data_IF_590036373072
#
_entry.id   IF_590036373072
#
_cell.length_a   1.000
_cell.length_b   1.000
_cell.length_c   1.000
_cell.angle_alpha   90.00
_cell.angle_beta   90.00
_cell.angle_gamma   90.00
#
_symmetry.space_group_name_H-M   'P 1'
#
loop_
_entity.id
_entity.type
_entity.pdbx_description
1 polymer ?
#
# COMPACT_ATOMS: atom_id res chain seq x y z
N UNK A 1 -22.17 12.53 -21.90
CA UNK A 1 -23.99 12.54 -20.68
C UNK A 1 -23.53 11.92 -19.02
N UNK A 2 -24.12 13.31 -18.50
CA UNK A 2 -23.84 13.51 -17.25
C UNK A 2 -24.82 12.91 -16.70
N UNK A 3 -24.62 12.56 -14.78
CA UNK A 3 -25.36 11.91 -13.66
C UNK A 3 -26.89 11.31 -14.13
N UNK A 4 -26.56 10.01 -13.67
CA UNK A 4 -27.60 9.05 -13.28
C UNK A 4 -26.95 8.30 -12.25
N UNK A 5 -27.46 8.57 -10.63
CA UNK A 5 -27.14 6.64 -10.02
C UNK A 5 -26.40 6.74 -9.75
N UNK A 6 -25.38 7.87 -8.72
CA UNK A 6 -24.89 7.33 -7.37
C UNK A 6 -25.50 6.12 -6.54
N UNK A 7 -25.47 4.92 -6.55
CA UNK A 7 -25.16 3.69 -5.98
C UNK A 7 -24.27 3.76 -4.59
N UNK A 8 -25.07 4.12 -3.06
CA UNK A 8 -23.37 4.10 -2.92
C UNK A 8 -22.62 2.90 -2.82
N UNK A 9 -21.77 3.33 -2.68
CA UNK A 9 -20.65 1.83 -2.55
C UNK A 9 -21.12 1.21 -1.81
N UNK A 10 -20.24 -0.30 -2.16
CA UNK A 10 -20.62 -1.53 -1.24
C UNK A 10 -19.88 -1.43 -0.41
N UNK A 11 -20.54 -1.79 1.34
CA UNK A 11 -19.96 -1.68 2.79
C UNK A 11 -18.21 -1.88 2.59
N UNK A 12 -17.73 -2.76 1.93
CA UNK A 12 -16.09 -2.94 1.74
C UNK A 12 -15.74 -1.68 1.38
N UNK A 13 -15.98 -1.33 -0.22
CA UNK A 13 -15.70 -0.40 -0.57
C UNK A 13 -15.59 1.04 0.10
N UNK A 14 -16.42 1.25 0.98
CA UNK A 14 -16.51 2.08 1.53
C UNK A 14 -15.56 2.08 3.04
N UNK A 15 -15.61 0.60 3.43
CA UNK A 15 -14.12 0.46 4.49
C UNK A 15 -12.89 0.81 4.00
N UNK A 16 -12.48 0.36 2.88
CA UNK A 16 -11.07 0.96 2.02
C UNK A 16 -11.53 2.52 2.05
N UNK A 17 -12.21 3.25 1.32
CA UNK A 17 -12.44 4.53 1.41
C UNK A 17 -12.19 5.06 2.78
N UNK A 18 -13.09 4.97 3.87
CA UNK A 18 -12.59 5.03 5.37
C UNK A 18 -10.88 5.13 6.07
N UNK A 19 -10.16 3.59 5.40
CA UNK A 19 -9.25 3.41 5.92
C UNK A 19 -7.96 4.47 5.08
N UNK A 20 -8.22 5.21 3.68
CA UNK A 20 -7.70 5.70 3.42
C UNK A 20 -7.43 6.99 3.73
N UNK A 21 -8.56 7.43 4.60
CA UNK A 21 -8.82 9.12 5.53
C UNK A 21 -7.77 8.57 6.22
N UNK A 22 -7.73 7.71 7.12
CA UNK A 22 -6.86 7.35 8.29
C UNK A 22 -5.88 7.44 8.11
N UNK A 23 -5.15 6.97 6.87
CA UNK A 23 -3.97 7.07 6.76
C UNK A 23 -3.45 8.82 5.78
N UNK A 24 -4.07 9.13 5.03
CA UNK A 24 -3.74 10.14 4.26
C UNK A 24 -4.79 10.34 3.76
N UNK A 25 -6.14 11.47 4.37
CA UNK A 25 -7.15 12.24 3.87
C UNK A 25 -6.67 12.86 2.43
N UNK A 26 -8.01 13.41 2.14
CA UNK A 26 -7.79 14.17 0.67
C UNK A 26 -7.45 15.89 1.57
N UNK A 27 -8.19 16.03 2.91
CA UNK A 27 -8.79 17.31 3.32
C UNK A 27 -7.86 17.40 4.94
N UNK A 28 -7.58 18.24 5.21
CA UNK A 28 -6.64 18.53 6.76
C UNK A 28 -7.46 18.48 7.43
N UNK A 29 -7.50 17.76 8.65
CA UNK A 29 -8.16 18.27 10.04
C UNK A 29 -9.03 16.79 10.53
N UNK A 30 -8.45 15.88 10.16
CA UNK A 30 -9.39 14.97 10.82
C UNK A 30 -8.42 13.96 11.41
N UNK A 31 -7.39 14.09 11.80
CA UNK A 31 -6.53 13.11 12.55
C UNK A 31 -6.34 11.51 12.00
N UNK A 32 -5.39 11.67 10.52
CA UNK A 32 -4.33 10.69 10.17
C UNK A 32 -3.08 10.36 10.72
N UNK A 33 -2.48 9.26 10.34
CA UNK A 33 -1.20 8.81 10.33
C UNK A 33 0.11 9.91 9.81
N UNK A 34 -0.78 10.65 8.40
CA UNK A 34 0.47 11.40 8.27
C UNK A 34 0.08 13.07 8.44
N UNK A 35 -0.81 13.07 9.28
CA UNK A 35 -1.35 14.59 10.04
C UNK A 35 -0.65 14.55 11.36
N UNK A 36 -0.56 13.23 11.76
CA UNK A 36 0.21 13.18 13.05
C UNK A 36 1.60 13.59 13.11
N UNK A 37 2.10 12.77 12.43
CA UNK A 37 3.62 13.22 11.42
C UNK A 37 3.70 14.57 11.03
N UNK A 38 2.68 15.58 10.57
CA UNK A 38 2.84 16.90 10.31
C UNK A 38 3.24 17.88 11.41
N UNK A 39 2.10 17.01 12.56
CA UNK A 39 2.00 18.03 13.98
C UNK A 39 3.15 17.35 14.49
N UNK A 40 3.46 16.66 14.44
CA UNK A 40 5.15 15.85 15.17
C UNK A 40 6.33 17.12 15.03
N UNK A 41 6.38 17.40 13.49
CA UNK A 41 7.49 17.87 13.09
C UNK A 41 7.57 19.53 13.29
N UNK A 42 6.14 19.87 13.12
CA UNK A 42 5.86 21.49 13.37
C UNK A 42 5.39 21.75 14.83
N UNK A 43 4.64 21.17 15.89
CA UNK A 43 3.90 21.85 17.14
C UNK A 43 5.36 20.80 18.25
N UNK A 44 5.33 19.51 17.97
CA UNK A 44 6.16 19.41 19.16
C UNK A 44 7.41 19.81 19.48
N UNK A 45 8.03 20.14 18.65
CA UNK A 45 9.29 20.94 18.91
C UNK A 45 9.27 22.21 19.85
N UNK A 46 8.32 23.00 19.90
CA UNK A 46 8.32 23.72 20.50
C UNK A 46 7.78 23.40 22.36
N UNK A 47 6.88 22.16 22.00
CA UNK A 47 6.22 22.21 23.10
C UNK A 47 7.61 20.96 24.40
N UNK A 48 8.44 20.68 23.25
CA UNK A 48 10.00 19.96 23.46
C UNK A 48 10.54 21.21 24.72
N UNK A 49 10.76 21.98 23.71
CA UNK A 49 11.45 23.01 24.01
C UNK A 49 11.12 23.62 25.50
N UNK A 50 9.95 24.15 25.47
CA UNK A 50 9.15 25.01 26.81
C UNK A 50 9.37 23.85 27.86
N UNK A 51 9.24 22.53 27.73
CA UNK A 51 9.68 21.39 29.19
C UNK A 51 10.93 21.78 29.60
N UNK A 52 12.12 21.94 28.26
CA UNK A 52 13.65 21.66 28.63
C UNK A 52 13.86 23.20 29.50
N UNK A 53 12.92 24.43 29.27
CA UNK A 53 13.38 25.57 29.58
C UNK A 53 12.71 25.52 30.69
N UNK A 54 11.63 25.03 31.37
CA UNK A 54 10.85 24.66 32.77
C UNK A 54 11.87 23.99 33.00
N UNK A 55 12.57 22.58 32.41
CA UNK A 55 13.37 22.08 33.48
C UNK A 55 14.79 22.58 34.19
N UNK A 56 15.30 23.46 32.98
CA UNK A 56 16.24 24.51 33.37
C UNK A 56 16.27 25.40 34.15
N UNK A 57 14.91 26.38 34.51
CA UNK A 57 14.42 27.52 35.38
C UNK A 57 14.61 25.92 36.78
N UNK A 58 13.82 25.06 36.96
CA UNK A 58 13.58 24.14 38.12
C UNK A 58 14.65 24.01 38.61
N UNK A 59 15.87 23.46 38.27
CA UNK A 59 17.09 23.18 38.22
C UNK A 59 17.81 24.49 38.59
N UNK A 60 17.61 25.64 38.62
CA UNK A 60 18.33 26.67 39.30
C UNK A 60 17.56 27.07 40.65
N UNK A 61 16.39 26.62 40.83
CA UNK A 61 15.77 26.99 41.76
C UNK A 61 14.91 26.19 42.98
N UNK A 62 15.13 24.80 42.51
CA UNK A 62 14.78 23.58 43.59
C UNK A 62 15.47 23.16 44.74
N UNK A 63 16.46 24.06 45.18
CA UNK A 63 17.74 24.01 45.99
C UNK A 63 17.45 25.02 47.11
N UNK A 64 17.26 26.40 46.70
CA UNK A 64 16.60 27.80 46.98
C UNK A 64 15.11 27.86 48.60
N UNK A 65 15.46 27.71 49.42
CA UNK A 65 14.40 27.86 50.12
C UNK A 65 13.58 28.83 50.34
N UNK A 66 14.21 30.50 49.88
CA UNK A 66 13.27 31.29 49.71
C UNK A 66 12.68 30.65 48.16
N UNK A 67 12.92 30.46 47.69
CA UNK A 67 11.62 30.15 46.08
C UNK A 67 11.26 28.71 45.80
N UNK A 68 10.96 28.31 47.35
CA UNK A 68 9.95 27.21 47.27
C UNK A 68 8.77 26.85 46.18
N UNK A 69 7.90 28.14 46.90
CA UNK A 69 6.52 28.41 45.92
C UNK A 69 6.83 28.32 44.03
N UNK A 70 8.16 28.74 43.90
CA UNK A 70 8.30 29.14 42.65
C UNK A 70 8.74 27.45 41.90
N UNK A 71 9.78 26.67 42.97
CA UNK A 71 9.79 25.48 42.35
C UNK A 71 8.99 24.48 42.68
N UNK A 72 7.65 24.94 43.26
CA UNK A 72 6.33 23.46 42.78
C UNK A 72 5.79 24.37 41.78
N UNK A 73 5.92 25.76 41.50
CA UNK A 73 4.96 25.85 40.38
C UNK A 73 6.17 25.11 38.70
N UNK A 74 7.03 25.47 39.00
CA UNK A 74 7.70 24.92 37.78
C UNK A 74 7.90 23.26 37.85
N UNK A 75 7.68 22.53 38.84
CA UNK A 75 7.62 21.16 38.73
C UNK A 75 6.15 20.67 38.46
N UNK A 76 4.78 21.46 39.32
CA UNK A 76 3.59 21.73 37.94
C UNK A 76 3.49 21.70 36.44
N UNK A 77 3.94 22.95 36.38
CA UNK A 77 4.32 23.08 34.81
C UNK A 77 4.97 21.70 33.62
N UNK A 78 6.28 21.52 34.52
CA UNK A 78 6.96 20.59 33.86
C UNK A 78 5.91 18.92 33.67
N UNK A 79 5.62 18.35 34.75
CA UNK A 79 4.43 17.73 35.03
C UNK A 79 3.64 17.28 33.74
N UNK A 80 2.98 19.10 33.46
CA UNK A 80 1.94 19.46 33.25
C UNK A 80 2.06 19.20 31.35
N UNK A 81 3.24 19.78 30.79
CA UNK A 81 3.96 19.60 29.64
C UNK A 81 4.81 18.46 29.05
N UNK A 82 5.02 17.46 30.32
CA UNK A 82 5.38 15.84 29.87
C UNK A 82 4.29 15.25 29.79
N UNK A 83 3.17 15.78 30.53
CA UNK A 83 2.05 14.54 30.71
C UNK A 83 0.96 15.14 29.01
N UNK A 84 0.94 16.15 28.61
CA UNK A 84 1.48 16.40 27.26
C UNK A 84 1.93 15.79 25.67
N UNK A 85 3.00 15.71 25.71
CA UNK A 85 3.84 15.33 25.14
C UNK A 85 3.71 13.49 25.19
N UNK A 86 3.65 12.94 26.44
CA UNK A 86 2.86 11.96 26.29
C UNK A 86 1.65 11.01 25.99
N UNK A 87 0.81 12.12 26.32
CA UNK A 87 -0.26 11.99 25.73
C UNK A 87 -0.79 11.84 24.07
N UNK A 88 -0.04 12.77 22.91
CA UNK A 88 0.31 13.09 22.13
C UNK A 88 0.79 11.79 21.28
N UNK A 89 2.35 11.63 22.36
CA UNK A 89 2.64 10.31 21.77
C UNK A 89 1.51 9.05 21.87
N UNK A 90 0.55 8.54 22.48
CA UNK A 90 0.37 7.78 23.31
C UNK A 90 -1.05 7.67 21.93
N UNK A 91 -2.02 8.83 21.78
CA UNK A 91 -2.57 9.52 20.58
C UNK A 91 -1.92 8.47 19.59
N UNK A 92 -0.42 9.19 18.71
CA UNK A 92 -0.03 9.04 17.44
C UNK A 92 -0.28 7.07 17.86
N UNK A 93 0.36 6.53 18.77
CA UNK A 93 0.63 4.34 18.47
C UNK A 93 -0.74 4.33 18.67
N UNK A 94 -1.69 4.85 18.93
CA UNK A 94 -3.08 4.54 19.18
C UNK A 94 -3.34 4.19 17.69
N UNK A 95 -3.89 5.32 17.21
CA UNK A 95 -3.73 5.72 16.15
C UNK A 95 -3.29 4.69 14.81
N UNK A 96 -2.05 4.74 15.02
CA UNK A 96 -1.21 3.41 14.37
C UNK A 96 -2.22 2.02 14.34
N UNK A 97 -2.41 1.81 15.60
CA UNK A 97 -2.73 0.10 16.18
C UNK A 97 -4.24 0.31 14.98
N UNK A 98 -4.82 1.25 15.05
CA UNK A 98 -6.35 0.72 14.91
C UNK A 98 -6.39 1.14 13.33
N UNK A 99 -5.26 1.22 12.51
CA UNK A 99 -5.13 1.46 11.00
C UNK A 99 -4.58 0.16 10.97
N UNK A 100 -3.75 -0.04 11.41
CA UNK A 100 -2.96 -1.50 11.20
C UNK A 100 -4.21 -3.19 11.33
N UNK A 101 -4.84 -2.39 12.43
CA UNK A 101 -5.79 -3.55 13.02
C UNK A 101 -6.49 -3.50 11.72
N UNK A 102 -7.27 -2.46 11.00
CA UNK A 102 -8.27 -2.55 9.98
C UNK A 102 -7.56 -2.81 9.03
N UNK A 103 -6.40 -2.47 8.61
CA UNK A 103 -5.63 -3.45 7.28
C UNK A 103 -5.55 -4.94 7.81
N UNK A 104 -5.46 -5.36 8.82
CA UNK A 104 -4.95 -7.07 9.19
C UNK A 104 -7.23 -7.48 8.92
N UNK A 105 -7.55 -7.38 9.25
CA UNK A 105 -9.04 -7.20 9.13
C UNK A 105 -9.64 -7.57 7.78
N UNK A 106 -9.27 -6.55 6.79
CA UNK A 106 -9.43 -6.74 5.97
C UNK A 106 -9.04 -7.21 4.68
N UNK A 107 -7.85 -7.58 5.25
CA UNK A 107 -6.83 -8.54 4.02
C UNK A 107 -6.49 -10.19 5.05
N UNK A 108 -6.66 -10.37 6.00
CA UNK A 108 -6.49 -11.52 6.72
C UNK A 108 -7.76 -12.57 6.90
N UNK A 109 -7.38 -14.10 6.21
CA UNK A 109 -8.62 -14.71 6.73
C UNK A 109 -8.33 -15.72 7.40
N UNK A 110 -9.22 -16.66 8.06
CA UNK A 110 -8.96 -18.14 8.81
C UNK A 110 -7.98 -19.17 8.38
N UNK A 111 -8.01 -19.54 6.88
CA UNK A 111 -7.10 -20.17 6.17
C UNK A 111 -6.19 -18.80 5.00
N UNK A 112 -4.92 -19.74 4.50
CA UNK A 112 -4.32 -19.24 3.46
C UNK A 112 -4.83 -18.87 2.13
N UNK A 113 -6.34 -19.70 2.20
CA UNK A 113 -6.92 -18.94 1.01
C UNK A 113 -7.46 -17.80 0.83
N UNK A 114 -8.61 -17.90 2.01
CA UNK A 114 -9.37 -16.67 2.57
C UNK A 114 -8.32 -15.39 2.79
N UNK A 115 -7.39 -15.59 2.95
CA UNK A 115 -6.19 -14.47 3.21
C UNK A 115 -5.77 -14.06 1.68
N UNK A 116 -5.33 -14.97 1.20
CA UNK A 116 -4.92 -14.82 -0.40
C UNK A 116 -5.98 -13.87 -1.02
N UNK A 117 -7.36 -14.27 -0.74
CA UNK A 117 -8.48 -14.02 -1.41
C UNK A 117 -8.85 -12.31 -0.64
N UNK A 118 -8.76 -12.14 0.23
CA UNK A 118 -9.03 -10.79 1.12
C UNK A 118 -7.91 -9.67 0.56
N UNK A 119 -6.56 -10.90 0.76
CA UNK A 119 -5.63 -9.53 0.28
C UNK A 119 -5.78 -9.13 -1.05
N UNK A 120 -6.34 -9.87 -2.12
CA UNK A 120 -5.96 -9.72 -3.41
C UNK A 120 -7.53 -8.74 -3.89
N UNK A 121 -8.80 -9.20 -2.99
CA UNK A 121 -9.95 -7.90 -2.60
C UNK A 121 -9.48 -6.74 -1.96
N UNK A 122 -8.81 -6.25 -1.37
CA UNK A 122 -7.92 -5.17 -0.61
C UNK A 122 -7.56 -4.57 -1.92
N UNK A 123 -6.48 -5.06 -2.61
CA UNK A 123 -5.08 -4.59 -3.18
C UNK A 123 -6.34 -4.45 -4.87
N UNK A 124 -6.93 -5.18 -5.47
CA UNK A 124 -7.76 -4.71 -6.50
C UNK A 124 -8.82 -3.76 -6.33
N UNK A 125 -9.52 -3.35 -4.79
CA UNK A 125 -10.48 -2.27 -4.96
C UNK A 125 -9.17 -0.95 -4.39
N UNK A 126 -8.42 -0.98 -4.05
CA UNK A 126 -7.53 0.31 -4.17
C UNK A 126 -7.26 0.53 -5.73
N UNK A 127 -6.82 -0.09 -6.41
CA UNK A 127 -6.64 -0.16 -7.92
C UNK A 127 -8.01 0.64 -8.76
N UNK A 128 -8.61 -0.17 -8.47
CA UNK A 128 -10.10 0.20 -9.01
C UNK A 128 -10.59 1.74 -8.51
N UNK A 129 -10.45 2.22 -7.87
CA UNK A 129 -10.71 3.18 -7.23
C UNK A 129 -9.96 4.39 -7.69
N UNK A 130 -8.91 3.97 -8.47
CA UNK A 130 -8.61 5.09 -9.47
C UNK A 130 -9.39 5.46 -11.02
N UNK A 131 -9.72 6.95 -10.88
CA UNK A 131 -10.51 7.07 -12.04
C UNK A 131 -10.54 7.11 -13.62
N UNK A 132 -11.06 6.41 -14.48
CA UNK A 132 -10.86 6.65 -16.07
C UNK A 132 -9.63 6.88 -16.34
N UNK A 133 -9.36 7.14 -18.17
CA UNK A 133 -8.28 7.20 -18.21
C UNK A 133 -6.91 8.16 -18.44
N UNK A 134 -7.72 9.31 -17.85
CA UNK A 134 -6.84 10.83 -18.29
C UNK A 134 -6.85 11.75 -17.16
N UNK A 135 -5.74 12.12 -16.21
CA UNK A 135 -5.63 13.39 -15.34
C UNK A 135 -5.03 13.09 -14.09
N UNK A 136 -4.14 13.67 -13.57
CA UNK A 136 -4.09 13.88 -12.16
C UNK A 136 -4.53 12.97 -11.29
N UNK A 137 -3.61 11.68 -11.71
CA UNK A 137 -3.72 10.99 -10.88
C UNK A 137 -2.59 10.69 -9.67
N UNK A 138 -1.26 11.77 -9.35
CA UNK A 138 -0.39 11.88 -8.16
C UNK A 138 -1.42 12.08 -6.98
N UNK A 139 -1.91 12.74 -6.91
CA UNK A 139 -2.40 12.83 -5.35
C UNK A 139 -3.00 11.72 -5.02
N UNK A 140 -3.82 11.05 -6.06
CA UNK A 140 -4.86 10.12 -5.45
C UNK A 140 -3.90 8.73 -5.18
N UNK A 141 -3.05 8.56 -5.95
CA UNK A 141 -1.76 7.43 -5.67
C UNK A 141 -1.19 7.61 -5.01
N UNK A 142 -0.23 9.05 -4.58
CA UNK A 142 0.21 8.97 -2.84
C UNK A 142 -0.28 8.90 -2.10
N UNK A 143 -2.03 8.83 -2.21
CA UNK A 143 -2.38 8.30 -0.95
C UNK A 143 -3.22 6.71 -0.67
N UNK A 144 -3.06 6.43 -1.80
CA UNK A 144 -3.28 4.70 -2.03
C UNK A 144 -1.64 3.83 -1.73
N UNK A 145 -0.54 4.45 -2.18
CA UNK A 145 0.55 3.92 -2.06
C UNK A 145 1.08 3.15 -0.41
N UNK A 146 1.10 4.25 0.65
CA UNK A 146 1.46 3.15 2.00
C UNK A 146 0.23 2.03 2.10
N UNK A 147 -1.08 2.03 1.85
CA UNK A 147 -1.73 0.78 1.88
C UNK A 147 -1.35 -0.46 1.10
N UNK A 148 -1.47 0.18 -0.19
CA UNK A 148 -1.16 -1.38 -1.22
C UNK A 148 0.23 -2.09 -0.89
N UNK A 149 1.24 -1.31 -0.37
CA UNK A 149 2.38 -1.54 0.07
C UNK A 149 2.44 -1.99 1.52
N UNK A 150 1.82 -2.13 2.54
CA UNK A 150 1.42 -2.91 3.67
C UNK A 150 0.72 -4.03 3.15
N UNK A 151 0.26 -4.27 2.28
CA UNK A 151 -0.60 -5.63 2.47
C UNK A 151 0.55 -6.67 1.22
N UNK A 152 1.17 -5.82 0.60
CA UNK A 152 2.02 -6.38 0.03
C UNK A 152 3.15 -7.03 0.75
N UNK A 153 3.74 -5.99 1.42
CA UNK A 153 4.59 -6.45 2.56
C UNK A 153 4.68 -7.62 3.03
N UNK A 154 3.29 -8.38 4.09
CA UNK A 154 2.52 -8.79 5.01
C UNK A 154 2.63 -10.29 4.20
N UNK A 155 2.04 -10.08 3.10
CA UNK A 155 2.40 -11.30 1.96
C UNK A 155 3.82 -11.80 1.39
N UNK A 156 4.58 -10.98 1.21
CA UNK A 156 5.94 -11.65 0.65
C UNK A 156 6.62 -11.65 2.14
N UNK A 157 6.53 -11.46 3.30
CA UNK A 157 6.58 -12.31 4.74
C UNK A 157 6.18 -13.68 5.21
N UNK A 158 4.68 -13.82 4.26
CA UNK A 158 4.69 -15.12 4.44
C UNK A 158 5.40 -15.80 3.42
N UNK A 159 5.43 -15.34 2.38
CA UNK A 159 6.15 -16.21 1.65
C UNK A 159 7.92 -16.37 1.81
N UNK A 160 8.60 -15.29 2.54
CA UNK A 160 9.85 -15.25 3.44
C UNK A 160 9.47 -16.69 4.64
N UNK A 161 8.85 -16.54 5.13
CA UNK A 161 8.37 -17.55 6.08
C UNK A 161 8.31 -19.17 6.20
N UNK A 162 7.46 -19.05 4.81
CA UNK A 162 7.64 -20.60 4.09
C UNK A 162 8.77 -21.22 3.26
N UNK A 163 9.99 -20.47 3.33
CA UNK A 163 11.03 -20.56 2.34
C UNK A 163 12.61 -20.27 3.18
N UNK A 164 12.30 -19.51 4.03
CA UNK A 164 13.35 -19.30 5.11
C UNK A 164 14.38 -18.35 4.42
N UNK A 165 14.20 -17.59 3.64
CA UNK A 165 14.64 -16.56 2.41
C UNK A 165 15.98 -15.72 3.48
N UNK A 166 15.84 -15.20 4.19
CA UNK A 166 16.33 -14.29 5.09
C UNK A 166 16.67 -14.59 6.98
N UNK A 167 17.93 -14.88 6.78
CA UNK A 167 18.53 -15.43 7.81
C UNK A 167 18.51 -13.81 8.93
N UNK A 168 17.28 -13.55 10.02
CA UNK A 168 17.33 -12.72 10.96
C UNK A 168 17.13 -13.41 12.43
N UNK A 169 17.35 -12.58 13.37
CA UNK A 169 17.26 -13.17 14.49
C UNK A 169 15.78 -13.03 15.24
N UNK A 170 15.46 -11.98 15.02
CA UNK A 170 13.92 -11.56 14.97
C UNK A 170 12.66 -12.31 14.48
N UNK A 171 13.01 -12.47 12.98
CA UNK A 171 12.50 -13.07 12.34
C UNK A 171 12.15 -14.85 12.54
N UNK A 172 13.37 -15.31 12.84
CA UNK A 172 13.23 -16.58 13.04
C UNK A 172 12.16 -17.20 14.25
N UNK A 173 12.13 -15.89 15.27
CA UNK A 173 11.10 -15.98 16.17
C UNK A 173 9.32 -16.28 15.88
N UNK A 174 9.91 -16.17 14.89
CA UNK A 174 7.73 -15.91 13.89
C UNK A 174 7.67 -17.39 13.16
N UNK A 175 8.61 -18.33 12.91
CA UNK A 175 8.67 -19.21 11.42
C UNK A 175 7.01 -20.23 11.67
N UNK A 176 7.28 -19.87 12.98
CA UNK A 176 5.48 -21.37 13.11
C UNK A 176 4.54 -20.65 13.24
N UNK A 177 4.47 -19.00 13.31
CA UNK A 177 3.51 -18.12 13.01
C UNK A 177 3.02 -18.69 11.54
N UNK A 178 2.98 -18.88 10.25
CA UNK A 178 2.10 -19.66 9.36
C UNK A 178 1.23 -20.97 10.09
N UNK A 179 1.41 -21.20 11.29
CA UNK A 179 0.03 -21.60 11.47
C UNK A 179 -0.92 -21.38 12.19
N UNK A 180 -1.18 -20.03 12.14
CA UNK A 180 -2.16 -19.29 12.31
C UNK A 180 -2.85 -19.36 10.84
N UNK A 181 -2.55 -19.72 10.04
CA UNK A 181 -3.45 -20.32 9.04
C UNK A 181 -4.48 -21.93 9.08
N UNK A 182 -4.29 -22.53 10.29
CA UNK A 182 -4.66 -23.29 10.63
C UNK A 182 -5.33 -23.46 11.78
N UNK A 183 -5.40 -22.21 12.06
CA UNK A 183 -6.76 -21.83 13.42
C UNK A 183 -5.46 -21.68 14.28
N UNK A 184 -4.64 -21.70 14.72
CA UNK A 184 -4.16 -21.42 16.10
C UNK A 184 -4.16 -19.61 16.51
N UNK A 185 -4.57 -19.69 17.47
CA UNK A 185 -5.51 -18.48 17.98
C UNK A 185 -3.90 -18.01 18.93
N UNK A 186 -2.91 -18.26 19.18
CA UNK A 186 -1.58 -17.68 19.71
C UNK A 186 -0.77 -17.26 18.94
N UNK A 187 -0.51 -17.90 17.92
CA UNK A 187 0.38 -17.21 16.58
C UNK A 187 -0.65 -16.04 15.95
N UNK A 188 -2.04 -16.34 15.49
CA UNK A 188 -2.69 -15.16 15.23
C UNK A 188 -2.20 -13.62 15.69
N UNK A 189 -2.34 -13.60 17.63
CA UNK A 189 -1.96 -12.45 18.27
C UNK A 189 -1.16 -12.21 18.28
N UNK A 190 0.17 -13.32 18.48
CA UNK A 190 1.05 -13.22 18.67
C UNK A 190 1.56 -12.49 17.09
N UNK A 191 1.46 -13.67 16.25
CA UNK A 191 1.86 -12.09 14.92
C UNK A 191 1.40 -11.05 14.59
N UNK A 192 0.09 -11.06 14.99
CA UNK A 192 -0.62 -9.96 14.62
C UNK A 192 -0.26 -8.52 15.19
N UNK A 193 0.44 -8.65 16.84
CA UNK A 193 1.18 -8.02 17.89
C UNK A 193 2.54 -7.68 17.58
N UNK A 194 3.34 -8.93 17.45
CA UNK A 194 4.82 -8.81 17.63
C UNK A 194 5.91 -8.82 16.22
N UNK A 195 4.67 -8.91 15.01
CA UNK A 195 5.10 -8.90 13.61
C UNK A 195 4.09 -8.42 12.07
N UNK A 196 2.91 -8.32 12.69
CA UNK A 196 2.13 -7.79 11.38
C UNK A 196 1.96 -6.16 11.52
N UNK A 197 1.82 -5.81 12.63
CA UNK A 197 1.77 -4.22 13.40
C UNK A 197 3.03 -3.61 12.78
N UNK A 198 4.25 -4.10 13.23
CA UNK A 198 5.28 -3.48 13.23
C UNK A 198 6.06 -3.83 11.55
N UNK A 199 5.33 -4.51 10.53
CA UNK A 199 5.87 -4.40 9.49
C UNK A 199 4.91 -3.73 8.61
N UNK A 200 3.63 -3.52 8.88
CA UNK A 200 2.24 -2.53 8.63
C UNK A 200 3.22 -0.82 8.76
N UNK A 201 3.58 -0.75 9.95
CA UNK A 201 4.31 0.58 10.85
C UNK A 201 5.67 0.62 9.63
N UNK A 202 6.23 0.13 9.33
CA UNK A 202 7.58 0.07 8.96
C UNK A 202 6.84 0.88 6.86
N UNK A 203 6.25 0.01 6.28
CA UNK A 203 5.28 0.40 5.56
C UNK A 203 4.31 1.49 4.98
N UNK A 204 3.71 1.68 6.18
CA UNK A 204 2.93 3.30 6.57
C UNK A 204 3.94 4.09 6.28
N UNK A 205 5.22 4.34 6.83
CA UNK A 205 5.90 5.25 7.37
C UNK A 205 7.01 5.67 6.63
N UNK A 206 7.54 4.75 5.49
CA UNK A 206 8.84 5.03 5.46
C UNK A 206 9.19 6.23 4.43
N UNK A 207 7.81 6.92 4.27
CA UNK A 207 8.04 8.08 3.28
C UNK A 207 7.50 9.31 4.24
N UNK A 208 7.31 8.84 5.89
CA UNK A 208 6.33 9.62 6.36
C UNK A 208 7.21 10.78 7.15
N UNK A 209 8.95 11.33 6.81
CA UNK A 209 9.55 12.14 6.93
C UNK A 209 9.53 13.43 5.72
N UNK A 210 8.89 12.74 4.29
CA UNK A 210 8.19 13.87 3.63
C UNK A 210 7.74 14.53 4.25
N UNK A 211 6.57 14.86 5.35
CA UNK A 211 5.59 15.63 6.42
C UNK A 211 6.53 16.88 6.94
N UNK A 212 7.61 16.61 7.04
CA UNK A 212 8.66 18.05 7.46
C UNK A 212 8.50 18.98 6.81
N UNK A 213 8.50 19.97 7.43
CA UNK A 213 8.83 21.76 7.06
C UNK A 213 9.73 21.81 5.91
N UNK A 214 10.91 21.40 5.92
CA UNK A 214 12.18 21.30 5.06
C UNK A 214 11.76 20.37 4.09
N UNK A 215 11.45 19.61 4.21
CA UNK A 215 10.66 18.29 2.64
C UNK A 215 9.77 19.01 2.05
N UNK A 216 8.98 20.11 2.45
CA UNK A 216 7.49 20.15 2.25
C UNK A 216 8.15 21.58 1.33
N UNK A 217 8.93 22.39 1.70
CA UNK A 217 9.34 23.59 1.43
C UNK A 217 10.41 23.48 0.22
N UNK A 218 10.76 22.41 0.15
CA UNK A 218 11.66 21.81 -1.24
C UNK A 218 10.62 20.64 -2.21
N UNK A 219 9.59 20.48 -1.62
CA UNK A 219 8.87 19.80 -2.86
C UNK A 219 7.61 21.00 -3.34
N UNK A 220 7.47 21.75 -2.42
CA UNK A 220 6.28 22.85 -3.02
C UNK A 220 7.05 24.66 -3.55
N UNK A 221 8.29 24.18 -2.73
CA UNK A 221 8.84 25.71 -2.65
C UNK A 221 8.53 26.42 -1.96
N UNK A 222 9.51 27.74 -1.52
CA UNK A 222 9.00 28.57 -0.09
C UNK A 222 7.92 28.72 -0.12
N UNK A 223 6.68 29.41 -1.12
CA UNK A 223 5.32 30.07 -1.15
C UNK A 223 4.32 29.07 -1.52
N UNK A 224 4.72 28.20 -1.53
CA UNK A 224 3.89 26.38 -2.23
C UNK A 224 3.74 26.82 -3.62
N UNK A 225 3.99 27.31 -4.64
CA UNK A 225 3.92 27.65 -6.03
C UNK A 225 4.02 26.58 -6.79
N UNK A 226 4.90 25.54 -6.61
CA UNK A 226 5.46 24.58 -7.06
C UNK A 226 4.82 23.33 -6.70
N UNK A 227 4.72 22.29 -7.85
CA UNK A 227 4.24 21.30 -7.92
C UNK A 227 4.94 20.18 -7.09
N UNK A 228 4.63 19.89 -6.20
CA UNK A 228 5.10 18.49 -5.52
C UNK A 228 5.37 17.12 -6.38
N UNK A 229 4.65 16.78 -7.08
CA UNK A 229 5.04 16.00 -8.48
C UNK A 229 5.94 16.41 -9.42
N UNK A 230 6.61 16.98 -9.37
CA UNK A 230 7.10 17.82 -10.99
C UNK A 230 8.85 16.79 -10.51
N UNK A 231 9.41 16.93 -11.92
CA UNK A 231 10.67 15.93 -11.97
C UNK A 231 11.85 16.83 -11.15
N UNK A 232 12.51 16.37 -9.63
CA UNK A 232 13.29 17.35 -8.96
C UNK A 232 14.89 16.94 -10.70
N UNK A 233 15.48 18.04 -9.47
CA UNK A 233 17.24 17.67 -10.13
C UNK A 233 17.43 16.60 -9.35
N UNK A 234 19.01 16.37 -9.59
CA UNK A 234 19.77 15.52 -9.03
C UNK A 234 20.09 15.89 -7.49
N UNK A 235 19.81 16.70 -7.40
CA UNK A 235 21.25 17.70 -5.96
C UNK A 235 19.66 17.73 -5.03
N UNK A 236 18.75 18.40 -5.35
CA UNK A 236 17.52 18.21 -5.11
C UNK A 236 16.73 16.89 -4.40
N UNK A 237 16.91 15.73 -5.35
CA UNK A 237 16.45 14.45 -5.17
C UNK A 237 17.19 14.07 -4.29
N UNK A 238 18.25 13.93 -4.34
CA UNK A 238 19.21 13.65 -3.36
C UNK A 238 19.24 14.23 -1.37
N UNK A 239 18.97 15.42 -1.70
CA UNK A 239 18.58 15.80 -0.10
C UNK A 239 17.19 15.92 0.51
N UNK A 240 15.74 15.34 -1.02
CA UNK A 240 14.78 15.13 -0.18
C UNK A 240 14.98 13.42 0.22
N UNK A 241 15.58 12.95 -0.02
CA UNK A 241 16.15 11.67 0.24
C UNK A 241 16.55 11.49 1.47
N UNK A 242 17.90 12.48 1.70
CA UNK A 242 18.74 12.61 3.06
C UNK A 242 17.32 13.40 4.52
N UNK A 243 16.44 14.24 4.01
CA UNK A 243 15.48 14.86 4.50
C UNK A 243 14.79 13.60 5.30
N UNK A 244 14.15 12.72 4.17
CA UNK A 244 13.29 11.76 4.16
C UNK A 244 13.55 10.79 5.33
N UNK A 245 15.38 10.54 4.90
CA UNK A 245 15.63 9.67 5.95
C UNK A 245 15.39 9.50 7.28
N UNK A 246 15.99 11.36 7.54
CA UNK A 246 16.54 11.86 9.10
C UNK A 246 15.20 12.07 9.68
N UNK A 247 14.27 12.80 9.35
CA UNK A 247 12.75 12.81 9.72
C UNK A 247 12.45 11.47 9.83
N UNK A 248 12.44 10.44 9.04
CA UNK A 248 11.51 9.43 9.45
C UNK A 248 12.12 8.48 10.35
N UNK A 249 13.17 8.52 10.51
CA UNK A 249 14.03 7.67 11.71
C UNK A 249 13.71 8.93 12.87
N UNK A 250 14.01 9.85 12.84
CA UNK A 250 13.29 11.11 14.29
C UNK A 250 11.85 10.50 14.55
N UNK A 251 10.99 10.26 13.99
CA UNK A 251 9.46 9.90 13.84
C UNK A 251 9.51 8.58 14.36
N UNK A 252 9.99 7.63 13.66
CA UNK A 252 9.82 6.17 14.52
C UNK A 252 10.56 6.12 15.80
N UNK A 253 11.82 6.48 16.45
CA UNK A 253 12.64 6.84 17.32
C UNK A 253 12.43 7.40 18.58
N UNK A 254 11.61 8.95 18.27
CA UNK A 254 10.90 9.58 18.90
C UNK A 254 9.70 10.13 19.08
N UNK A 255 8.81 9.85 17.86
CA UNK A 255 7.75 10.60 17.86
C UNK A 255 6.49 9.25 18.38
N UNK A 256 7.01 7.78 18.37
CA UNK A 256 5.93 6.72 18.84
C UNK A 256 5.93 6.42 19.90
N UNK A 257 7.24 6.33 20.09
CA UNK A 257 8.05 4.85 21.63
C UNK A 257 7.25 4.06 21.62
N UNK A 258 6.67 3.46 23.12
CA UNK A 258 6.00 1.88 23.35
C UNK A 258 5.09 2.37 23.97
N UNK A 259 3.82 1.51 23.64
CA UNK A 259 2.68 1.54 24.44
C UNK A 259 2.74 1.57 25.67
N UNK A 260 1.91 1.81 26.52
CA UNK A 260 1.60 1.84 27.88
C UNK A 260 1.17 0.69 28.55
N UNK A 261 1.93 -0.04 29.62
CA UNK A 261 1.13 -1.22 30.14
C UNK A 261 -0.17 -1.16 31.17
N UNK A 262 -1.35 -1.47 30.94
CA UNK A 262 -2.10 -1.02 31.66
C UNK A 262 -2.40 -2.89 32.45
N UNK A 263 -1.92 -3.04 33.61
CA UNK A 263 -2.23 -3.89 34.93
C UNK A 263 -1.40 -3.86 35.89
N UNK A 264 -1.44 -4.45 37.13
CA UNK A 264 -0.46 -4.27 38.24
C UNK A 264 0.30 -5.38 38.66
N UNK A 265 0.57 -6.88 37.65
CA UNK A 265 1.51 -7.61 37.70
C UNK A 265 3.32 -7.44 37.30
N UNK A 266 3.88 -7.14 38.03
CA UNK A 266 5.23 -6.44 37.73
C UNK A 266 6.01 -7.67 36.93
N UNK A 267 5.58 -8.92 36.48
CA UNK A 267 6.27 -9.72 35.71
C UNK A 267 5.63 -9.73 34.23
N UNK A 268 4.08 -9.45 34.26
CA UNK A 268 3.86 -9.38 32.69
C UNK A 268 4.31 -7.48 32.61
N UNK A 269 4.35 -6.95 33.08
CA UNK A 269 4.67 -5.45 32.65
C UNK A 269 6.42 -5.52 32.17
N UNK A 270 6.91 -5.95 32.63
CA UNK A 270 8.60 -6.57 31.95
C UNK A 270 8.44 -6.98 31.20
N UNK A 271 7.95 -8.21 30.92
CA UNK A 271 7.60 -9.25 29.51
C UNK A 271 6.81 -8.15 28.55
N UNK A 272 6.12 -7.40 28.66
CA UNK A 272 5.03 -6.24 28.08
C UNK A 272 6.08 -5.13 27.38
N UNK A 273 6.95 -4.77 27.97
CA UNK A 273 8.15 -3.90 27.59
C UNK A 273 9.09 -4.09 26.79
N UNK A 274 9.41 -5.65 27.24
CA UNK A 274 10.38 -6.63 26.45
C UNK A 274 10.14 -6.59 25.16
N UNK A 275 8.78 -6.98 24.73
CA UNK A 275 8.06 -7.37 23.68
C UNK A 275 8.38 -5.62 22.96
N UNK A 276 7.53 -5.21 23.35
CA UNK A 276 7.08 -4.27 22.51
C UNK A 276 8.75 -3.13 22.08
N UNK A 277 9.94 -3.24 23.06
CA UNK A 277 11.22 -2.82 22.77
C UNK A 277 12.15 -3.94 21.95
N UNK A 278 11.60 -5.05 21.57
CA UNK A 278 11.91 -5.92 20.68
C UNK A 278 11.31 -5.65 19.31
N UNK A 279 10.17 -5.26 19.32
CA UNK A 279 9.10 -4.88 18.14
C UNK A 279 9.72 -3.62 17.63
N UNK A 280 10.12 -2.19 18.64
CA UNK A 280 10.42 -0.90 18.09
C UNK A 280 12.00 -1.37 17.51
N UNK A 281 12.63 -1.85 18.07
CA UNK A 281 13.90 -2.43 17.52
C UNK A 281 14.23 -2.63 16.24
N UNK A 282 13.13 -3.78 16.00
CA UNK A 282 13.11 -4.13 14.91
C UNK A 282 12.45 -3.43 13.76
N UNK A 283 11.48 -2.58 14.16
CA UNK A 283 10.74 -1.39 13.32
C UNK A 283 12.16 -0.33 12.64
N UNK A 284 12.69 -0.21 13.62
CA UNK A 284 13.95 1.07 13.28
C UNK A 284 14.79 -0.07 12.14
N UNK A 285 15.09 -1.06 12.76
CA UNK A 285 16.34 -1.87 12.04
C UNK A 285 15.51 -2.11 10.26
N UNK A 286 14.47 -2.51 10.10
CA UNK A 286 13.88 -2.65 9.25
C UNK A 286 13.93 -1.68 8.45
N UNK A 287 13.45 -0.45 9.36
CA UNK A 287 13.33 1.42 8.22
C UNK A 287 14.95 1.14 7.92
N UNK A 288 15.62 1.76 8.87
CA UNK A 288 17.40 1.71 8.16
C UNK A 288 17.77 0.98 7.34
N UNK A 289 17.51 -0.61 6.93
CA UNK A 289 18.12 -1.43 6.19
C UNK A 289 17.34 -0.95 4.75
N UNK A 290 15.54 -0.93 4.82
CA UNK A 290 14.85 -0.48 4.02
C UNK A 290 15.74 0.82 2.83
N UNK A 291 16.48 1.38 3.44
CA UNK A 291 16.97 2.92 3.13
C UNK A 291 18.00 2.82 2.51
N UNK A 292 18.98 1.97 3.44
CA UNK A 292 20.41 1.52 2.80
C UNK A 292 20.28 0.35 2.51
N UNK A 293 19.90 -0.59 2.70
CA UNK A 293 20.00 -1.90 1.62
C UNK A 293 21.58 -2.84 2.12
N UNK A 294 21.60 -2.66 3.49
CA UNK A 294 22.68 -3.53 3.39
C UNK A 294 22.66 -4.93 3.85
N UNK A 295 21.36 -5.27 4.42
CA UNK A 295 21.54 -6.91 4.99
C UNK A 295 20.15 -7.75 4.88
N UNK A 296 19.87 -6.94 2.91
CA UNK A 296 19.07 -7.60 2.62
C UNK A 296 17.40 -7.48 3.60
N UNK A 297 17.49 -7.09 4.72
CA UNK A 297 16.33 -7.08 5.75
C UNK A 297 15.17 -6.24 5.28
N UNK A 298 15.85 -5.07 4.47
CA UNK A 298 15.06 -3.72 4.19
C UNK A 298 14.03 -4.33 3.16
N UNK A 299 14.56 -5.22 1.93
CA UNK A 299 13.82 -5.21 1.12
C UNK A 299 13.08 -6.06 0.81
N UNK A 300 12.48 -6.79 1.96
CA UNK A 300 10.73 -7.23 2.68
C UNK A 300 9.68 -6.08 2.23
N UNK A 301 10.32 -4.51 2.76
CA UNK A 301 9.34 -3.52 2.34
C UNK A 301 9.83 -2.67 0.80
N UNK A 302 11.53 -2.65 0.36
CA UNK A 302 11.72 -1.94 -0.85
C UNK A 302 10.99 -2.86 -1.95
N UNK A 303 11.04 -4.00 -1.84
CA UNK A 303 10.38 -4.49 -3.15
C UNK A 303 8.63 -4.36 -3.24
N UNK A 304 8.39 -4.61 -2.31
CA UNK A 304 7.02 -3.41 -2.03
C UNK A 304 6.84 -2.68 -2.57
N UNK A 305 7.64 -1.95 -2.10
CA UNK A 305 8.07 0.17 -2.42
C UNK A 305 7.83 0.35 -3.68
N UNK A 306 8.74 -0.45 -4.84
CA UNK A 306 9.39 -0.44 -6.20
C UNK A 306 7.99 -0.75 -7.00
N UNK A 307 7.34 -1.88 -6.43
CA UNK A 307 6.05 -2.42 -7.22
C UNK A 307 4.98 -1.49 -7.04
N UNK A 308 4.94 -0.94 -6.30
CA UNK A 308 3.84 -0.26 -5.84
C UNK A 308 4.04 1.50 -6.49
N UNK A 309 5.23 2.20 -6.58
CA UNK A 309 6.04 2.87 -7.04
C UNK A 309 5.25 3.23 -8.96
N UNK A 310 5.24 1.69 -9.52
CA UNK A 310 4.92 1.52 -10.64
C UNK A 310 3.41 1.37 -11.14
N UNK A 311 2.74 0.75 -10.01
CA UNK A 311 0.89 0.36 -9.78
C UNK A 311 0.84 2.02 -9.47
N UNK A 312 1.11 2.85 -8.52
CA UNK A 312 0.75 3.85 -8.54
C UNK A 312 1.40 4.99 -8.62
N UNK A 313 1.99 5.10 -9.85
CA UNK A 313 3.31 6.29 -10.67
C UNK A 313 2.47 7.59 -9.91
N UNK A 314 3.50 8.34 -9.44
CA UNK A 314 2.87 10.13 -9.87
C UNK A 314 3.19 11.05 -11.09
N UNK A 315 4.00 10.26 -11.89
CA UNK A 315 4.77 10.53 -12.46
C UNK A 315 3.43 11.62 -13.76
N UNK A 316 3.66 12.13 -14.30
CA UNK A 316 2.80 13.02 -15.20
C UNK A 316 2.46 11.81 -16.58
N UNK A 317 3.35 11.53 -17.36
CA UNK A 317 3.43 10.28 -18.29
C UNK A 317 2.48 8.58 -17.91
N UNK A 318 2.33 8.80 -16.72
CA UNK A 318 1.82 7.58 -16.48
C UNK A 318 0.53 6.58 -17.18
N UNK A 319 0.79 5.75 -17.62
CA UNK A 319 -0.17 4.95 -18.17
C UNK A 319 0.13 3.41 -17.67
N UNK A 320 -1.65 2.59 -17.78
CA UNK A 320 -1.85 1.79 -17.15
C UNK A 320 -1.37 0.46 -18.05
N UNK A 321 -1.34 0.92 -19.31
CA UNK A 321 -0.93 -0.08 -20.23
C UNK A 321 0.60 -0.44 -20.06
N UNK A 322 1.22 0.25 -19.20
CA UNK A 322 2.82 0.09 -18.96
C UNK A 322 2.47 -0.95 -17.65
N UNK A 323 1.47 -1.02 -16.78
CA UNK A 323 1.94 -1.95 -15.53
C UNK A 323 2.23 -3.50 -15.59
N UNK A 324 1.60 -3.98 -16.43
CA UNK A 324 2.40 -5.26 -16.94
C UNK A 324 4.12 -5.70 -16.97
N UNK A 325 4.51 -4.18 -17.33
CA UNK A 325 6.05 -4.79 -17.85
C UNK A 325 7.00 -4.08 -16.35
N UNK A 326 5.78 -3.89 -15.06
CA UNK A 326 6.00 -3.36 -13.61
C UNK A 326 7.01 -4.37 -13.00
N UNK A 327 6.89 -5.72 -13.08
CA UNK A 327 7.94 -6.79 -12.99
C UNK A 327 9.18 -6.80 -13.30
N UNK A 328 9.67 -5.98 -14.86
CA UNK A 328 10.69 -5.81 -15.15
C UNK A 328 12.15 -5.32 -14.62
N UNK A 329 11.86 -4.32 -14.16
CA UNK A 329 12.68 -3.45 -13.24
C UNK A 329 12.67 -4.44 -12.05
N UNK A 330 11.99 -4.67 -10.99
CA UNK A 330 12.44 -5.75 -9.87
C UNK A 330 13.31 -6.95 -10.56
N UNK A 331 13.28 -7.56 -11.59
CA UNK A 331 13.86 -8.70 -12.15
C UNK A 331 15.52 -7.74 -12.68
N UNK A 332 15.27 -6.82 -13.30
CA UNK A 332 16.68 -6.06 -13.43
C UNK A 332 17.42 -5.86 -12.31
N UNK A 333 17.01 -5.23 -11.08
CA UNK A 333 17.37 -4.70 -9.67
C UNK A 333 18.01 -6.39 -9.54
N UNK A 334 17.35 -7.42 -9.13
CA UNK A 334 17.79 -8.56 -8.83
C UNK A 334 18.81 -9.51 -9.66
N UNK A 335 18.82 -9.19 -10.80
CA UNK A 335 19.79 -9.77 -11.82
C UNK A 335 21.08 -8.80 -11.43
N UNK A 336 21.27 -7.19 -11.29
CA UNK A 336 22.37 -6.75 -11.24
C UNK A 336 22.74 -6.87 -9.86
N UNK A 337 22.34 -7.44 -8.85
CA UNK A 337 22.68 -7.89 -7.46
C UNK A 337 22.18 -6.68 -6.51
N UNK A 338 21.45 -5.64 -6.96
CA UNK A 338 20.68 -4.57 -6.36
C UNK A 338 19.16 -5.09 -5.61
N UNK A 339 19.02 -6.33 -5.43
CA UNK A 339 17.99 -6.87 -4.56
C UNK A 339 18.34 -8.67 -4.73
N UNK A 340 17.88 -8.75 -3.32
CA UNK A 340 17.68 -10.16 -3.19
C UNK A 340 17.05 -10.96 -4.26
N UNK A 341 17.51 -12.51 -5.45
CA UNK A 341 17.00 -12.61 -6.26
C UNK A 341 15.75 -13.76 -5.84
N UNK A 342 16.19 -14.25 -4.67
CA UNK A 342 14.84 -15.00 -4.47
C UNK A 342 13.56 -14.41 -3.57
N UNK A 343 13.94 -13.15 -2.72
CA UNK A 343 12.92 -12.71 -2.31
C UNK A 343 12.04 -11.69 -3.94
N UNK A 344 12.68 -11.54 -4.91
CA UNK A 344 12.37 -10.69 -6.26
C UNK A 344 11.67 -12.08 -6.50
N UNK A 345 11.98 -13.40 -7.02
CA UNK A 345 11.10 -13.94 -7.47
C UNK A 345 9.85 -14.38 -6.62
N UNK A 346 10.07 -14.74 -5.43
CA UNK A 346 8.79 -15.10 -4.50
C UNK A 346 7.87 -13.75 -4.77
N UNK A 347 8.00 -12.84 -5.00
CA UNK A 347 7.31 -11.45 -5.34
C UNK A 347 6.60 -11.58 -6.44
N UNK A 348 7.03 -11.61 -7.57
CA UNK A 348 6.56 -11.80 -8.85
C UNK A 348 5.59 -13.11 -8.74
N UNK A 349 6.02 -14.17 -8.40
CA UNK A 349 5.25 -15.31 -8.16
C UNK A 349 4.19 -15.26 -7.39
N UNK A 350 3.86 -14.32 -5.92
CA UNK A 350 3.18 -13.32 -5.06
C UNK A 350 2.16 -12.51 -6.34
N UNK A 351 2.45 -12.08 -7.12
CA UNK A 351 1.68 -10.71 -7.27
C UNK A 351 1.57 -11.03 -9.28
N UNK A 352 2.29 -11.67 -9.96
CA UNK A 352 2.58 -12.38 -11.30
C UNK A 352 2.54 -10.73 -12.37
N UNK A 353 2.28 -11.19 -13.54
CA UNK A 353 2.80 -9.55 -14.25
C UNK A 353 1.65 -8.84 -14.02
N UNK A 354 0.29 -9.07 -14.06
CA UNK A 354 -0.93 -8.32 -14.16
C UNK A 354 -0.94 -7.89 -12.74
N UNK A 355 -1.00 -6.55 -12.24
CA UNK A 355 -1.42 -6.05 -11.17
C UNK A 355 -2.96 -6.41 -10.61
N UNK A 356 -3.60 -6.51 -9.52
CA UNK A 356 -4.70 -6.94 -9.06
C UNK A 356 -5.69 -5.56 -9.26
N UNK A 357 -7.12 -5.94 -9.69
CA UNK A 357 -7.85 -4.68 -10.25
C UNK A 357 -7.31 -4.37 -11.86
N UNK A 358 -6.34 -4.68 -12.46
CA UNK A 358 -6.31 -4.21 -13.64
C UNK A 358 -6.89 -5.31 -15.20
N UNK A 359 -7.23 -4.43 -16.18
CA UNK A 359 -8.40 -5.05 -16.90
C UNK A 359 -7.52 -5.66 -18.29
N UNK A 360 -8.19 -6.74 -18.27
CA UNK A 360 -7.63 -8.27 -19.20
C UNK A 360 -8.92 -8.06 -20.26
N UNK A 361 -8.30 -7.85 -21.79
CA UNK A 361 -8.93 -8.17 -22.90
C UNK A 361 -8.45 -8.86 -23.22
N UNK A 362 -9.22 -10.59 -23.61
CA UNK A 362 -8.98 -11.61 -24.29
C UNK A 362 -9.85 -12.34 -25.29
N UNK A 363 -9.35 -13.08 -25.89
CA UNK A 363 -10.06 -13.99 -26.83
C UNK A 363 -10.63 -15.14 -26.43
N UNK A 364 -12.33 -15.26 -26.17
CA UNK A 364 -12.41 -16.20 -25.29
C UNK A 364 -12.73 -17.55 -26.35
N UNK A 365 -13.44 -18.82 -26.09
CA UNK A 365 -13.24 -20.00 -26.20
C UNK A 365 -14.77 -20.49 -26.22
N UNK A 366 -15.29 -21.03 -27.32
CA UNK A 366 -16.40 -21.72 -27.34
C UNK A 366 -16.73 -23.26 -26.78
N UNK A 367 -17.98 -23.77 -26.49
CA UNK A 367 -18.15 -24.67 -26.09
C UNK A 367 -17.23 -26.09 -26.39
N UNK A 368 -16.50 -25.87 -27.39
CA UNK A 368 -16.19 -26.61 -28.52
C UNK A 368 -14.44 -26.98 -28.11
N UNK A 369 -14.11 -25.59 -27.34
CA UNK A 369 -12.66 -24.79 -27.08
C UNK A 369 -11.78 -24.43 -27.96
N UNK A 370 -12.65 -23.70 -29.27
CA UNK A 370 -12.25 -23.17 -30.25
C UNK A 370 -12.04 -21.60 -30.43
N UNK A 371 -11.30 -20.73 -30.37
CA UNK A 371 -11.42 -19.74 -30.20
C UNK A 371 -12.79 -18.64 -30.81
N UNK A 372 -12.98 -17.93 -30.31
CA UNK A 372 -14.15 -17.14 -30.76
C UNK A 372 -13.55 -15.82 -31.54
N UNK A 373 -13.57 -15.32 -33.05
CA UNK A 373 -13.58 -14.22 -33.40
C UNK A 373 -14.09 -13.02 -32.72
N UNK A 374 -13.78 -12.67 -31.57
CA UNK A 374 -14.25 -11.83 -30.81
C UNK A 374 -13.83 -11.61 -29.55
N UNK A 375 -13.56 -10.84 -28.61
CA UNK A 375 -12.77 -10.03 -27.43
C UNK A 375 -13.81 -10.54 -26.26
N UNK A 376 -13.44 -10.28 -25.45
CA UNK A 376 -14.04 -9.98 -24.14
C UNK A 376 -12.97 -9.39 -23.10
N UNK A 377 -13.72 -8.71 -21.83
CA UNK A 377 -13.21 -8.26 -20.67
C UNK A 377 -13.35 -8.87 -19.67
N UNK A 378 -11.79 -9.26 -19.01
CA UNK A 378 -11.83 -9.36 -17.47
C UNK A 378 -11.04 -8.82 -16.62
N UNK A 379 -11.19 -8.94 -15.22
CA UNK A 379 -10.61 -8.18 -14.11
C UNK A 379 -9.54 -9.15 -13.35
N UNK A 380 -8.50 -8.86 -13.21
CA UNK A 380 -7.39 -9.60 -12.26
C UNK A 380 -7.69 -9.45 -11.10
N UNK A 381 -8.25 -10.59 -10.20
CA UNK A 381 -9.10 -10.86 -8.67
C UNK A 381 -7.93 -11.61 -8.04
N UNK A 382 -7.05 -12.19 -8.52
CA UNK A 382 -6.46 -13.38 -7.62
C UNK A 382 -5.20 -13.22 -7.53
N UNK A 383 -4.21 -13.85 -6.49
CA UNK A 383 -3.01 -13.65 -6.00
C UNK A 383 -2.08 -14.91 -6.71
N UNK A 384 -0.98 -15.12 -6.54
CA UNK A 384 -0.12 -16.54 -6.52
C UNK A 384 -0.74 -16.88 -7.81
N UNK A 385 -0.63 -16.45 -9.30
CA UNK A 385 -1.03 -17.04 -10.38
C UNK A 385 0.21 -18.60 -10.86
N UNK A 386 -0.23 -19.00 -10.86
CA UNK A 386 0.58 -20.61 -11.41
C UNK A 386 1.69 -20.21 -11.85
N UNK A 387 1.68 -19.14 -13.42
CA UNK A 387 2.72 -18.84 -14.04
C UNK A 387 2.31 -16.73 -14.49
N UNK A 388 3.70 -16.08 -13.72
CA UNK A 388 3.12 -14.72 -13.68
C UNK A 388 2.68 -13.87 -15.19
N UNK A 389 2.16 -14.87 -16.01
CA UNK A 389 1.85 -14.33 -17.46
C UNK A 389 0.45 -14.73 -17.55
N UNK A 390 -0.05 -15.81 -16.65
CA UNK A 390 -1.35 -16.07 -16.87
C UNK A 390 -2.37 -15.93 -15.52
N UNK A 391 -2.95 -14.23 -15.36
CA UNK A 391 -3.83 -13.99 -14.71
C UNK A 391 -4.60 -15.00 -13.96
N UNK A 392 -5.55 -14.88 -12.81
CA UNK A 392 -6.30 -15.14 -12.43
C UNK A 392 -7.85 -13.97 -12.56
N UNK A 393 -8.79 -14.01 -13.45
CA UNK A 393 -9.73 -13.38 -13.40
C UNK A 393 -10.69 -13.68 -13.58
N UNK A 394 -11.79 -12.05 -13.48
CA UNK A 394 -13.25 -12.36 -13.24
C UNK A 394 -13.75 -12.24 -14.44
N UNK A 395 -14.46 -12.99 -15.23
CA UNK A 395 -15.13 -12.72 -16.67
C UNK A 395 -16.43 -11.50 -15.97
N UNK A 396 -16.01 -10.44 -17.24
CA UNK A 396 -17.09 -9.28 -16.82
C UNK A 396 -17.61 -8.88 -17.87
N UNK A 397 -17.46 -9.56 -19.05
CA UNK A 397 -18.36 -9.41 -20.47
C UNK A 397 -18.54 -10.95 -21.24
N UNK A 398 -19.62 -11.08 -21.96
CA UNK A 398 -20.41 -12.10 -22.54
C UNK A 398 -20.69 -11.55 -23.84
N UNK A 399 -20.25 -11.69 -25.01
CA UNK A 399 -20.49 -11.61 -26.19
C UNK A 399 -20.72 -9.78 -26.33
N UNK A 400 -19.96 -9.50 -25.46
CA UNK A 400 -19.30 -8.43 -25.31
C UNK A 400 -20.46 -7.13 -24.77
N UNK A 401 -21.82 -7.76 -24.03
CA UNK A 401 -21.96 -7.52 -22.78
C UNK A 401 -21.83 -7.55 -21.88
N UNK A 402 -21.70 -6.57 -20.79
CA UNK A 402 -21.22 -6.57 -19.09
C UNK A 402 -22.10 -7.60 -18.49
N UNK A 403 -21.34 -8.45 -17.53
CA UNK A 403 -22.46 -9.44 -16.65
C UNK A 403 -21.66 -9.21 -15.24
N UNK A 404 -22.40 -9.56 -14.07
CA UNK A 404 -22.10 -9.45 -13.06
C UNK A 404 -21.77 -11.27 -12.26
N UNK A 405 -22.27 -11.92 -13.08
CA UNK A 405 -22.23 -13.29 -12.71
C UNK A 405 -21.22 -14.20 -13.24
N UNK A 406 -19.89 -13.43 -13.77
CA UNK A 406 -18.61 -14.28 -14.67
C UNK A 406 -18.04 -14.98 -13.54
N UNK A 407 -17.78 -16.24 -14.07
CA UNK A 407 -16.49 -17.21 -13.41
C UNK A 407 -15.45 -16.64 -13.18
N UNK A 408 -14.41 -17.23 -11.89
CA UNK A 408 -13.30 -16.88 -12.05
C UNK A 408 -12.51 -17.93 -13.04
N UNK A 409 -11.56 -17.50 -13.86
CA UNK A 409 -10.79 -17.96 -14.75
C UNK A 409 -9.21 -17.51 -15.12
N UNK A 410 -8.46 -18.47 -15.14
CA UNK A 410 -7.12 -18.05 -15.45
C UNK A 410 -7.26 -17.77 -16.96
N UNK A 411 -6.67 -16.50 -17.32
CA UNK A 411 -6.70 -16.71 -18.55
C UNK A 411 -4.80 -16.64 -19.16
N UNK A 412 -4.54 -17.48 -20.32
CA UNK A 412 -3.50 -18.49 -20.63
C UNK A 412 -3.11 -16.83 -21.30
N UNK A 413 -1.74 -17.14 -22.06
CA UNK A 413 -0.91 -15.98 -22.25
C UNK A 413 -1.42 -16.12 -23.69
N UNK A 414 -1.93 -17.47 -24.69
CA UNK A 414 -2.27 -17.77 -25.73
C UNK A 414 -3.44 -17.29 -26.44
N UNK A 415 -4.36 -16.50 -25.03
CA UNK A 415 -6.03 -16.11 -25.33
C UNK A 415 -5.45 -14.41 -24.75
N UNK A 416 -4.93 -14.15 -24.28
CA UNK A 416 -4.56 -12.20 -23.98
C UNK A 416 -3.94 -11.54 -24.74
N UNK A 417 -4.88 -10.27 -25.03
CA UNK A 417 -4.93 -9.51 -25.90
C UNK A 417 -3.49 -8.60 -25.61
N UNK A 418 -2.89 -8.66 -24.50
CA UNK A 418 -1.84 -7.91 -24.05
C UNK A 418 -0.52 -8.23 -24.79
N UNK A 419 -0.20 -9.53 -25.36
CA UNK A 419 0.40 -9.71 -26.10
C UNK A 419 0.47 -9.64 -27.62
N UNK A 420 0.77 -9.09 -27.98
CA UNK A 420 0.70 -8.55 -29.25
C UNK A 420 0.30 -9.85 -31.04
N UNK A 421 1.28 -10.92 -30.31
CA UNK A 421 0.97 -12.03 -31.27
C UNK A 421 -0.71 -12.17 -31.35
N UNK A 422 -1.42 -11.91 -30.33
CA UNK A 422 -2.80 -12.67 -30.23
C UNK A 422 -3.63 -11.28 -30.84
N UNK A 423 -3.31 -10.25 -30.66
CA UNK A 423 -3.96 -9.27 -31.56
C UNK A 423 -3.58 -9.11 -33.01
N UNK A 424 -2.74 -9.70 -33.28
CA UNK A 424 -2.43 -9.36 -34.83
C UNK A 424 -3.18 -11.14 -35.30
N UNK A 425 -3.52 -12.15 -34.27
CA UNK A 425 -3.89 -13.56 -34.76
C UNK A 425 -5.30 -12.64 -34.93
N UNK A 426 -5.81 -11.96 -34.09
CA UNK A 426 -7.41 -11.51 -34.01
C UNK A 426 -7.73 -10.47 -35.17
N UNK A 427 -7.28 -9.45 -35.55
CA UNK A 427 -7.25 -8.82 -36.63
C UNK A 427 -7.09 -9.53 -38.00
N UNK A 428 -6.04 -10.62 -38.05
CA UNK A 428 -6.41 -11.41 -39.37
C UNK A 428 -7.85 -12.38 -39.73
N UNK A 429 -8.66 -12.80 -38.41
CA UNK A 429 -9.71 -13.11 -38.80
C UNK A 429 -10.84 -12.47 -38.85
N UNK A 430 -11.14 -10.79 -39.33
CA UNK A 430 -12.43 -10.18 -39.26
C UNK A 430 -12.32 -8.97 -39.60
N UNK A 431 -11.79 -8.46 -40.56
CA UNK A 431 -11.63 -7.02 -40.90
C UNK A 431 -12.60 -6.38 -41.06
N UNK A 432 -13.56 -7.16 -42.10
CA UNK A 432 -15.15 -6.75 -42.04
C UNK A 432 -15.89 -6.64 -40.96
N UNK A 433 -15.65 -7.78 -39.71
CA UNK A 433 -16.74 -7.89 -39.22
C UNK A 433 -16.18 -6.80 -37.53
N UNK A 434 -15.00 -6.95 -37.46
CA UNK A 434 -15.03 -5.76 -36.69
C UNK A 434 -15.06 -4.35 -36.51
N UNK A 435 -15.18 -3.89 -37.88
CA UNK A 435 -15.33 -2.81 -38.11
C UNK A 435 -16.57 -2.65 -38.38
N UNK A 436 -17.70 -3.25 -38.34
CA UNK A 436 -19.14 -3.35 -38.03
C UNK A 436 -19.34 -3.38 -36.84
N UNK A 437 -18.55 -4.42 -35.57
CA UNK A 437 -18.91 -4.23 -33.93
C UNK A 437 -18.70 -2.59 -33.70
N UNK A 438 -17.66 -2.07 -34.43
CA UNK A 438 -17.59 -0.75 -33.80
C UNK A 438 -18.28 0.20 -34.05
N UNK A 439 -18.73 0.21 -35.02
CA UNK A 439 -19.99 1.38 -35.87
C UNK A 439 -20.82 0.96 -34.47
N UNK A 440 -20.95 0.56 -34.06
CA UNK A 440 -22.51 0.10 -32.98
C UNK A 440 -22.17 0.50 -31.83
N UNK A 441 -20.51 0.27 -31.32
CA UNK A 441 -20.21 0.85 -29.89
C UNK A 441 -19.52 2.05 -29.96
N UNK A 442 -19.04 3.09 -30.82
CA UNK A 442 -18.45 4.16 -30.97
C UNK A 442 -19.45 5.21 -31.85
N UNK A 443 -19.68 6.49 -31.74
CA UNK A 443 -19.71 7.24 -32.66
C UNK A 443 -18.61 7.94 -33.27
N UNK A 444 -17.33 8.14 -33.17
CA UNK A 444 -16.55 8.80 -33.68
C UNK A 444 -15.28 7.80 -34.44
N UNK A 445 -15.68 7.09 -35.43
CA UNK A 445 -14.67 5.96 -35.96
C UNK A 445 -14.14 6.82 -36.95
N UNK A 446 -12.74 6.28 -37.32
CA UNK A 446 -11.91 6.79 -38.57
C UNK A 446 -11.16 5.18 -39.05
N UNK A 447 -10.75 5.03 -40.45
CA UNK A 447 -10.19 3.89 -40.74
C UNK A 447 -8.87 3.91 -40.53
N UNK A 448 -8.13 5.06 -39.98
CA UNK A 448 -6.60 4.87 -39.43
C UNK A 448 -6.39 4.49 -38.15
N UNK A 449 -7.32 4.40 -37.43
CA UNK A 449 -7.22 3.80 -36.21
C UNK A 449 -6.74 2.17 -35.97
N UNK A 450 -6.58 1.48 -37.05
CA UNK A 450 -6.82 -0.34 -37.19
C UNK A 450 -5.88 -0.61 -36.06
N UNK A 451 -4.22 -0.16 -36.01
CA UNK A 451 -3.93 -0.41 -34.32
C UNK A 451 -5.05 -0.57 -33.60
N UNK A 452 -5.86 0.33 -33.30
CA UNK A 452 -6.45 0.36 -31.66
C UNK A 452 -7.74 -0.16 -31.81
N UNK A 453 -8.17 -0.73 -32.60
CA UNK A 453 -9.48 -1.98 -32.98
C UNK A 453 -9.42 -2.82 -32.26
N UNK A 454 -8.42 -3.38 -31.62
CA UNK A 454 -7.99 -4.55 -30.46
C UNK A 454 -7.49 -4.08 -29.65
N UNK A 455 -8.18 -3.45 -28.23
CA UNK A 455 -7.71 -3.17 -27.07
C UNK A 455 -6.74 -4.04 -26.35
N UNK A 456 -4.89 -3.68 -26.16
CA UNK A 456 -4.63 -4.20 -25.67
C UNK A 456 -4.63 -4.96 -24.09
N UNK A 457 -5.67 -3.75 -23.91
CA UNK A 457 -6.41 -3.88 -21.74
C UNK A 457 -7.50 -2.59 -22.01
N UNK A 458 -8.15 -2.84 -21.19
CA UNK A 458 -9.36 -1.95 -21.07
C UNK A 458 -9.55 -1.69 -19.59
N UNK A 459 -10.57 -0.37 -19.40
CA UNK A 459 -10.40 -0.03 -18.19
C UNK A 459 -11.64 -0.13 -17.42
N UNK A 460 -11.15 -0.75 -16.20
CA UNK A 460 -12.50 -1.47 -15.25
C UNK A 460 -13.26 -0.23 -14.49
N UNK A 461 -12.03 0.85 -14.40
CA UNK A 461 -13.38 1.93 -13.49
C UNK A 461 -14.74 2.01 -13.91
N UNK A 462 -14.87 2.47 -15.14
CA UNK A 462 -16.13 2.36 -15.43
C UNK A 462 -17.19 1.19 -15.30
N UNK A 463 -16.68 -0.15 -15.51
CA UNK A 463 -17.51 -0.89 -14.49
C UNK A 463 -17.57 -0.90 -13.27
N UNK A 464 -16.35 -1.03 -12.61
CA UNK A 464 -16.61 -1.02 -11.15
C UNK A 464 -17.53 0.34 -10.15
N UNK A 465 -17.19 1.54 -11.09
CA UNK A 465 -18.14 2.57 -10.72
C UNK A 465 -19.64 2.19 -10.16
N UNK A 466 -20.42 1.27 -10.62
CA UNK A 466 -21.20 0.73 -9.94
C UNK A 466 -22.02 -0.19 -8.84
N UNK A 467 -22.12 0.14 -8.13
CA UNK A 467 -22.31 -0.67 -6.62
C UNK A 467 -22.75 -2.00 -7.12
N UNK A 468 -23.20 -3.00 -8.05
CA UNK A 468 -23.76 -3.70 -8.37
C UNK A 468 -22.88 -4.51 -8.96
N UNK A 469 -21.66 -3.71 -9.17
CA UNK A 469 -20.68 -3.97 -10.26
C UNK A 469 -19.47 -4.51 -9.41
N UNK A 470 -19.38 -4.51 -8.10
CA UNK A 470 -18.30 -4.12 -6.98
C UNK A 470 -18.03 -5.45 -6.16
N UNK A 471 -19.00 -6.46 -6.39
CA UNK A 471 -18.70 -7.59 -5.72
C UNK A 471 -18.18 -8.64 -6.75
N UNK A 472 -16.59 -8.36 -7.09
CA UNK A 472 -15.67 -9.27 -8.27
C UNK A 472 -15.46 -10.22 -7.53
N UNK A 473 -15.42 -10.08 -5.83
CA UNK A 473 -14.42 -11.86 -5.43
C UNK A 473 -15.40 -12.41 -4.79
N UNK A 474 -16.62 -12.52 -5.17
CA UNK A 474 -17.60 -13.49 -4.38
C UNK A 474 -17.64 -14.49 -5.08
N UNK A 475 -17.45 -16.08 -3.99
CA UNK A 475 -17.62 -17.25 -4.32
C UNK A 475 -19.14 -17.11 -5.45
N UNK A 476 -18.87 -17.66 -7.20
CA UNK A 476 -20.00 -17.78 -7.75
C UNK A 476 -20.37 -19.88 -7.26
N UNK A 477 -21.61 -19.51 -6.16
CA UNK A 477 -21.54 -20.91 -5.86
C UNK A 477 -21.80 -22.44 -7.04
#
# INVERSE_FOLDING_TARGET
>A
MSAQSQSPDSMYTQQVKELINMVYPKEVGYGSVFEDARHFFTLTPDLEKHADDVKAQLAKVDNIPKKEALAEQLKKQLKSANRKLEEERLARLARLEKVSDKIISLCEGDNWQETQQLSAKFLGTLMLLTRGAEGNFARIHQRFKPLYKAVLTLRLVDRLMEQDTIAHTYLSKYRDSLSRFRGNRYWREKWRVELGIPLITVALLQDIGLQSPAALTLLKGENNDLDEFRLLEESQRKDLLKLNYHFTMKYVSEGLGIPAYIGNVREERDRFIQTHKDASSFIQALMKDAFLSKTGLGEIVKIPQIYTSIVFSTKTDYSRKSLPKGYLLIEQLAKKGALNKKLAEDFINLVGYFPQGFGITYIPLNENGQEKEQYECAIVVGLNPQKPAEPICKIVTRNQKYITGGQQEVIVKSQNLYFPANRKRLMRVGKERLTEIMSQLSSNFTPDAIDDLIPSFWEPYDFFGYKKHQNLWSKNN
#
